data_IF_238846707035
#
_entry.id   IF_238846707035
#
_cell.length_a   1.000
_cell.length_b   1.000
_cell.length_c   1.000
_cell.angle_alpha   90.00
_cell.angle_beta   90.00
_cell.angle_gamma   90.00
#
_symmetry.space_group_name_H-M   'P 1'
#
loop_
_entity.id
_entity.type
_entity.pdbx_description
1 polymer ?
#
# COMPACT_ATOMS: atom_id res chain seq x y z
N UNK A 1 -44.74 33.25 -25.16
CA UNK A 1 -43.42 33.13 -25.37
C UNK A 1 -42.84 32.89 -24.17
N UNK A 2 -42.96 33.89 -23.52
CA UNK A 2 -42.16 33.90 -21.97
C UNK A 2 -41.52 33.20 -21.04
N UNK A 3 -42.81 32.20 -20.60
CA UNK A 3 -42.52 30.80 -20.13
C UNK A 3 -41.64 30.05 -20.14
N UNK A 4 -41.20 29.90 -21.63
CA UNK A 4 -40.51 28.38 -22.21
C UNK A 4 -38.95 28.80 -21.53
N UNK A 5 -38.55 30.40 -21.20
CA UNK A 5 -37.13 30.72 -21.42
C UNK A 5 -36.76 31.03 -19.98
N UNK A 6 -37.90 30.31 -18.96
CA UNK A 6 -37.04 30.29 -17.29
C UNK A 6 -37.09 29.55 -16.71
N UNK A 7 -37.65 28.12 -17.49
CA UNK A 7 -37.25 26.81 -17.06
C UNK A 7 -35.63 26.09 -17.37
N UNK A 8 -35.45 26.79 -18.79
CA UNK A 8 -33.57 26.57 -19.08
C UNK A 8 -32.71 26.96 -18.46
N UNK A 9 -33.02 28.38 -17.39
CA UNK A 9 -32.10 29.04 -16.93
C UNK A 9 -31.99 27.99 -15.27
N UNK A 10 -33.08 27.25 -14.88
CA UNK A 10 -33.50 27.03 -13.11
C UNK A 10 -32.26 25.37 -13.87
N UNK A 11 -32.29 24.97 -14.82
CA UNK A 11 -31.62 23.13 -14.95
C UNK A 11 -30.11 23.54 -15.36
N UNK A 12 -29.50 24.72 -15.16
CA UNK A 12 -28.01 24.86 -15.50
C UNK A 12 -27.65 25.11 -14.11
N UNK A 13 -28.32 25.62 -12.72
CA UNK A 13 -27.74 25.44 -11.93
C UNK A 13 -27.88 24.78 -10.52
N UNK A 14 -28.70 23.72 -10.89
CA UNK A 14 -28.63 22.03 -10.51
C UNK A 14 -27.35 21.57 -10.55
N UNK A 15 -26.95 21.13 -11.85
CA UNK A 15 -25.64 20.46 -12.02
C UNK A 15 -24.37 20.49 -11.46
N UNK A 16 -24.16 21.70 -10.56
CA UNK A 16 -23.02 21.94 -9.76
C UNK A 16 -22.77 21.71 -8.38
N UNK A 17 -23.87 20.98 -7.47
CA UNK A 17 -23.57 20.35 -6.48
C UNK A 17 -23.46 18.60 -6.41
N UNK A 18 -23.23 18.58 -6.65
CA UNK A 18 -23.08 16.92 -7.29
C UNK A 18 -21.57 16.39 -7.27
N UNK A 19 -20.49 17.17 -7.10
CA UNK A 19 -19.59 16.73 -6.96
C UNK A 19 -18.20 18.09 -6.19
N UNK A 20 -17.86 17.70 -5.33
CA UNK A 20 -16.59 16.38 -4.94
C UNK A 20 -16.96 15.89 -4.12
N UNK A 21 -17.11 14.10 -4.25
CA UNK A 21 -17.12 13.37 -3.55
C UNK A 21 -14.87 13.69 -2.71
N UNK A 22 -14.77 13.68 -1.72
CA UNK A 22 -13.69 14.24 -1.28
C UNK A 22 -12.90 12.64 -2.18
N UNK A 23 -11.81 13.84 -2.27
CA UNK A 23 -10.71 12.99 -3.54
C UNK A 23 -10.14 11.74 -1.71
N UNK A 24 -10.34 10.75 -2.02
CA UNK A 24 -9.99 9.67 -1.16
C UNK A 24 -8.34 9.91 -1.89
N UNK A 25 -7.47 10.08 -0.53
CA UNK A 25 -6.53 9.89 -0.48
C UNK A 25 -6.18 8.77 -0.89
N UNK A 26 -5.30 8.08 -1.80
CA UNK A 26 -5.01 7.04 -2.16
C UNK A 26 -3.33 7.44 -2.17
N UNK A 27 -3.22 6.64 -0.46
CA UNK A 27 -2.13 6.58 -0.25
C UNK A 27 -1.21 5.26 -0.93
N UNK A 28 -0.81 5.93 -1.63
CA UNK A 28 0.24 5.32 -2.30
C UNK A 28 1.76 5.22 -2.28
N UNK A 29 1.74 4.49 -1.13
CA UNK A 29 3.21 3.91 -0.80
C UNK A 29 2.94 2.53 -0.12
N UNK A 30 2.99 1.82 -1.92
CA UNK A 30 3.11 0.34 -1.74
C UNK A 30 4.41 0.05 -2.14
N UNK A 31 5.57 0.55 -1.66
CA UNK A 31 6.76 0.34 -1.66
C UNK A 31 6.87 -0.69 -0.95
N UNK A 32 7.15 -2.37 -0.63
CA UNK A 32 7.72 -3.11 0.15
C UNK A 32 8.36 -2.90 1.11
N UNK A 33 8.23 -3.24 2.27
CA UNK A 33 9.55 -3.40 3.40
C UNK A 33 9.99 -5.09 3.84
N UNK A 34 11.07 -4.37 3.74
CA UNK A 34 11.92 -5.41 4.03
C UNK A 34 12.62 -5.41 5.69
N UNK A 35 12.39 -6.56 6.17
CA UNK A 35 12.51 -6.88 7.57
C UNK A 35 13.47 -8.03 7.59
N UNK A 36 14.59 -7.91 8.61
CA UNK A 36 15.64 -8.73 8.91
C UNK A 36 15.06 -9.42 9.82
N UNK A 37 15.00 -11.16 9.71
CA UNK A 37 14.50 -12.04 10.96
C UNK A 37 15.94 -12.20 11.76
N UNK A 38 16.21 -12.81 12.74
CA UNK A 38 17.04 -13.51 13.30
C UNK A 38 16.63 -13.60 14.51
N UNK A 39 17.36 -14.72 15.50
CA UNK A 39 17.03 -14.73 16.67
C UNK A 39 17.57 -14.15 18.10
N UNK A 40 16.16 -13.42 18.16
CA UNK A 40 16.08 -12.21 19.40
C UNK A 40 16.00 -12.48 20.52
N UNK A 41 16.89 -12.63 21.37
CA UNK A 41 16.51 -13.05 23.08
C UNK A 41 15.10 -11.89 23.29
N UNK A 42 14.48 -13.38 24.09
CA UNK A 42 13.02 -12.74 25.00
C UNK A 42 12.32 -13.61 23.99
N UNK A 43 12.14 -13.16 22.63
CA UNK A 43 11.18 -13.65 21.64
C UNK A 43 11.26 -14.95 21.21
N UNK A 44 12.66 -15.53 20.43
CA UNK A 44 13.35 -16.78 20.13
C UNK A 44 13.48 -17.30 21.36
N UNK A 45 12.89 -18.42 21.40
CA UNK A 45 13.28 -19.84 22.43
C UNK A 45 13.59 -20.82 22.04
N UNK A 46 13.67 -21.07 20.67
CA UNK A 46 14.02 -22.32 19.93
C UNK A 46 14.84 -22.39 18.97
N UNK A 47 15.44 -23.79 18.17
CA UNK A 47 16.20 -23.60 17.04
C UNK A 47 17.96 -22.91 17.35
N UNK A 48 18.19 -22.87 16.14
CA UNK A 48 19.43 -22.52 15.86
C UNK A 48 19.90 -20.99 16.21
N UNK A 49 20.70 -20.23 17.08
CA UNK A 49 20.78 -18.95 17.81
C UNK A 49 21.54 -17.89 16.13
N UNK A 50 22.12 -18.27 14.85
CA UNK A 50 22.77 -18.12 14.03
C UNK A 50 21.57 -18.32 12.50
N UNK A 51 20.20 -18.88 13.00
CA UNK A 51 19.32 -19.03 12.42
C UNK A 51 19.00 -17.52 11.85
N UNK A 52 18.73 -16.97 10.38
CA UNK A 52 18.90 -15.63 9.54
C UNK A 52 17.17 -16.03 8.31
N UNK A 53 16.83 -14.81 8.42
CA UNK A 53 16.05 -15.04 7.67
C UNK A 53 15.65 -13.23 6.92
N UNK A 54 14.99 -13.17 5.79
CA UNK A 54 14.47 -11.88 5.29
C UNK A 54 12.84 -12.08 4.82
N UNK A 55 12.18 -11.38 5.62
CA UNK A 55 10.76 -11.00 5.19
C UNK A 55 10.57 -9.70 3.78
N UNK A 56 10.03 -9.77 3.61
CA UNK A 56 9.63 -9.07 2.21
C UNK A 56 7.97 -8.90 2.31
N UNK A 57 7.11 -7.67 2.38
CA UNK A 57 6.20 -8.12 2.45
C UNK A 57 5.34 -6.17 2.11
N UNK A 58 4.21 -6.07 1.47
CA UNK A 58 3.34 -5.23 1.45
C UNK A 58 1.69 -5.25 1.72
N UNK A 59 1.25 -4.45 2.54
CA UNK A 59 -0.12 -4.53 2.15
C UNK A 59 -0.72 -2.95 1.73
N UNK A 60 0.03 -2.66 1.07
CA UNK A 60 -0.86 -2.01 -0.31
C UNK A 60 -1.16 -3.19 -1.07
N UNK A 61 0.11 -3.88 -1.96
CA UNK A 61 -0.36 -5.02 -2.55
C UNK A 61 -0.30 -6.36 -2.06
N UNK A 62 -0.78 -6.64 -0.77
CA UNK A 62 -1.15 -7.44 -0.03
C UNK A 62 -0.19 -8.74 -0.11
N UNK A 63 0.75 -8.15 -0.16
CA UNK A 63 1.92 -9.71 -0.02
C UNK A 63 2.73 -9.99 1.06
N UNK A 64 2.97 -11.16 1.52
CA UNK A 64 4.62 -11.46 1.86
C UNK A 64 5.46 -12.88 1.52
N UNK A 65 6.79 -12.47 1.28
CA UNK A 65 7.83 -13.16 1.18
C UNK A 65 8.75 -13.26 2.30
N UNK A 66 9.21 -15.10 2.62
CA UNK A 66 9.70 -15.17 3.33
C UNK A 66 10.82 -16.09 3.12
N UNK A 67 12.08 -16.11 3.10
CA UNK A 67 13.29 -16.54 2.93
C UNK A 67 13.80 -16.86 4.50
N UNK A 68 14.87 -18.30 4.48
CA UNK A 68 15.25 -18.54 5.63
C UNK A 68 16.38 -19.00 5.04
N UNK A 69 17.31 -19.20 6.33
CA UNK A 69 18.52 -20.25 5.94
C UNK A 69 19.02 -20.16 7.78
N UNK A 70 19.83 -21.81 7.49
CA UNK A 70 19.75 -21.88 8.84
C UNK A 70 18.96 -22.73 9.92
N UNK A 71 17.82 -22.63 9.20
CA UNK A 71 16.52 -23.65 10.02
C UNK A 71 16.47 -25.27 9.57
N UNK A 72 16.67 -25.71 9.96
CA UNK A 72 16.88 -26.89 9.24
C UNK A 72 15.31 -27.46 9.64
N UNK A 73 14.90 -28.83 8.75
CA UNK A 73 14.05 -29.38 8.68
C UNK A 73 14.15 -30.39 9.79
N UNK A 74 13.09 -30.46 10.99
CA UNK A 74 13.15 -31.01 12.04
C UNK A 74 11.38 -32.06 11.49
N UNK A 75 11.83 -33.83 12.08
CA UNK A 75 10.78 -34.51 11.64
C UNK A 75 9.56 -34.35 12.70
N UNK A 76 8.55 -34.15 12.60
CA UNK A 76 7.09 -34.17 12.90
C UNK A 76 7.33 -32.15 13.40
N UNK A 77 7.74 -31.93 12.57
CA UNK A 77 7.50 -30.08 12.71
C UNK A 77 7.17 -29.44 11.33
N UNK A 78 6.32 -28.41 11.41
CA UNK A 78 5.66 -27.59 10.29
C UNK A 78 6.31 -26.10 10.59
N UNK A 79 7.15 -25.68 9.99
CA UNK A 79 7.14 -23.88 10.19
C UNK A 79 6.20 -23.23 9.93
N UNK A 80 6.08 -21.75 10.42
CA UNK A 80 4.90 -21.12 10.33
C UNK A 80 5.21 -19.88 10.43
N UNK A 81 4.41 -19.08 9.06
CA UNK A 81 4.67 -17.69 9.18
C UNK A 81 3.86 -16.62 10.06
N UNK A 82 4.14 -15.74 11.21
CA UNK A 82 3.02 -15.22 12.04
C UNK A 82 3.76 -13.40 11.33
N UNK A 83 2.19 -12.99 11.81
CA UNK A 83 2.27 -11.08 12.00
C UNK A 83 1.59 -11.46 13.28
N UNK A 84 2.60 -10.79 14.47
CA UNK A 84 2.03 -10.42 15.81
C UNK A 84 2.07 -8.99 16.01
N UNK A 85 0.79 -8.12 16.86
CA UNK A 85 0.61 -7.10 16.89
C UNK A 85 1.56 -6.76 18.73
N UNK A 86 1.23 -5.48 18.77
CA UNK A 86 1.73 -5.52 20.26
C UNK A 86 1.06 -5.79 21.46
N UNK A 87 -0.33 -5.69 20.93
CA UNK A 87 -1.04 -6.52 21.81
C UNK A 87 -1.27 -7.64 22.47
N UNK A 88 -0.47 -8.23 20.98
CA UNK A 88 -0.37 -10.20 21.34
C UNK A 88 -1.31 -10.23 20.27
N UNK A 89 -2.03 -9.66 19.57
CA UNK A 89 -3.18 -10.40 18.33
C UNK A 89 -2.05 -10.95 17.37
N UNK A 90 -2.32 -12.03 16.94
CA UNK A 90 -1.57 -12.94 15.99
C UNK A 90 -2.79 -13.36 14.31
N UNK A 91 -1.62 -13.35 13.47
CA UNK A 91 -2.09 -14.04 12.19
C UNK A 91 -1.48 -14.76 11.48
N UNK A 92 -2.36 -15.87 11.30
CA UNK A 92 -1.06 -17.09 10.51
C UNK A 92 -0.94 -16.53 8.55
N UNK A 93 0.38 -16.62 8.79
CA UNK A 93 0.09 -16.13 6.86
C UNK A 93 0.94 -16.65 6.11
N UNK A 94 1.18 -18.29 6.75
CA UNK A 94 1.31 -19.15 5.79
C UNK A 94 2.40 -20.16 6.30
N UNK A 95 2.49 -21.82 6.02
CA UNK A 95 3.83 -22.29 6.05
C UNK A 95 4.72 -22.33 4.83
N UNK A 96 6.25 -22.38 5.83
CA UNK A 96 6.99 -22.05 5.38
C UNK A 96 7.77 -23.79 4.79
N UNK A 97 8.43 -24.16 3.76
CA UNK A 97 8.82 -25.56 3.33
C UNK A 97 10.31 -25.35 3.43
N UNK A 98 11.03 -25.77 4.47
CA UNK A 98 12.51 -26.06 4.52
C UNK A 98 12.97 -27.33 4.30
N UNK A 99 13.86 -27.19 3.29
CA UNK A 99 15.02 -28.61 3.00
C UNK A 99 15.77 -29.32 3.80
N UNK A 100 16.52 -30.03 3.34
CA UNK A 100 17.40 -30.66 4.57
C UNK A 100 18.95 -29.93 4.44
N UNK A 101 19.16 -28.87 3.71
CA UNK A 101 20.38 -27.69 3.52
C UNK A 101 19.68 -26.74 5.02
N UNK A 102 18.21 -26.38 5.65
CA UNK A 102 17.56 -25.45 6.36
C UNK A 102 17.55 -24.35 5.62
N UNK A 103 17.20 -24.29 4.34
CA UNK A 103 16.80 -23.04 3.37
C UNK A 103 15.57 -23.26 3.40
N UNK A 104 14.54 -22.36 3.81
CA UNK A 104 13.21 -22.34 3.51
C UNK A 104 12.64 -21.19 2.65
N UNK A 105 11.31 -21.25 1.98
CA UNK A 105 10.92 -19.88 1.53
C UNK A 105 9.19 -19.90 1.87
N UNK A 106 8.86 -19.16 2.11
CA UNK A 106 7.38 -19.13 1.56
C UNK A 106 7.06 -17.99 0.86
N UNK A 107 5.85 -17.50 0.25
CA UNK A 107 4.58 -16.82 -0.89
C UNK A 107 3.94 -16.96 -0.24
N UNK A 108 3.08 -15.76 -0.14
CA UNK A 108 1.58 -15.96 0.41
C UNK A 108 1.14 -14.46 0.35
N UNK A 109 -0.32 -14.64 0.17
CA UNK A 109 -1.32 -13.34 -0.23
C UNK A 109 -1.55 -13.03 1.53
N UNK A 110 -0.88 -11.49 1.66
CA UNK A 110 -1.74 -11.41 2.91
C UNK A 110 -3.46 -11.72 3.04
N UNK A 111 -3.91 -12.39 3.72
CA UNK A 111 -5.37 -12.24 4.02
C UNK A 111 -5.79 -12.75 5.51
N UNK A 112 -7.19 -12.43 6.07
CA UNK A 112 -6.94 -12.10 7.44
C UNK A 112 -6.97 -10.81 8.16
N UNK A 113 -5.96 -9.98 7.43
CA UNK A 113 -5.25 -8.97 8.24
C UNK A 113 -6.87 -8.26 8.36
N UNK A 114 -7.28 -7.85 9.64
CA UNK A 114 -8.36 -7.01 10.31
C UNK A 114 -7.61 -5.51 10.80
N UNK A 115 -6.63 -5.45 10.46
CA UNK A 115 -6.01 -4.23 11.26
C UNK A 115 -4.64 -4.20 10.14
N UNK A 116 -3.72 -2.89 10.68
CA UNK A 116 -2.36 -2.50 10.04
C UNK A 116 -1.28 -2.36 11.29
N UNK A 117 -1.85 -2.67 12.51
CA UNK A 117 -0.95 -2.82 13.37
C UNK A 117 -0.01 -3.67 14.42
N UNK A 118 0.06 -4.61 13.11
CA UNK A 118 1.53 -5.22 13.48
C UNK A 118 2.69 -4.70 13.72
N UNK A 119 3.33 -5.23 14.43
CA UNK A 119 5.18 -5.06 14.68
C UNK A 119 5.94 -6.30 14.68
N UNK A 120 5.24 -7.22 14.34
CA UNK A 120 6.72 -8.39 14.42
C UNK A 120 6.20 -9.37 13.59
N UNK A 121 6.78 -10.30 12.68
CA UNK A 121 7.25 -11.42 12.09
C UNK A 121 7.93 -12.06 13.16
N UNK A 122 7.18 -13.34 13.22
CA UNK A 122 7.51 -14.50 13.82
C UNK A 122 7.96 -15.85 12.70
N UNK A 123 8.66 -16.70 12.84
CA UNK A 123 8.65 -18.20 12.16
C UNK A 123 8.98 -18.86 13.29
N UNK A 124 7.89 -19.83 13.88
CA UNK A 124 7.39 -20.54 14.47
C UNK A 124 7.65 -22.05 14.44
N UNK A 125 7.96 -22.53 15.08
CA UNK A 125 7.96 -24.52 14.53
C UNK A 125 5.98 -24.85 15.28
N UNK A 126 5.64 -25.62 14.31
CA UNK A 126 4.17 -26.28 14.81
C UNK A 126 4.73 -27.69 15.24
N UNK A 127 4.15 -28.50 16.32
CA UNK A 127 4.09 -29.66 16.45
C UNK A 127 2.82 -29.93 17.08
N UNK A 128 2.41 -31.46 16.80
CA UNK A 128 1.12 -32.26 17.10
C UNK A 128 0.85 -31.26 18.64
N UNK A 129 1.26 -31.11 19.48
CA UNK A 129 1.14 -30.44 20.87
C UNK A 129 0.55 -28.91 20.89
N UNK A 130 0.95 -29.01 19.38
CA UNK A 130 0.23 -27.11 19.62
C UNK A 130 -1.23 -26.96 19.36
N UNK A 131 -1.77 -25.92 20.47
CA UNK A 131 -3.13 -25.42 19.22
C UNK A 131 -3.39 -24.67 18.35
N UNK A 132 -4.37 -25.37 17.31
CA UNK A 132 -4.90 -24.71 16.28
C UNK A 132 -5.04 -23.45 16.31
N UNK A 133 -4.38 -22.29 15.58
CA UNK A 133 -5.11 -21.49 15.31
C UNK A 133 -4.15 -20.06 16.09
N UNK A 134 -3.24 -21.33 16.99
CA UNK A 134 -2.59 -19.85 17.75
C UNK A 134 -1.11 -20.11 17.33
N UNK A 135 -0.26 -19.03 17.47
CA UNK A 135 1.30 -19.24 17.43
C UNK A 135 1.97 -20.33 18.22
N UNK A 136 2.25 -21.01 17.60
CA UNK A 136 3.10 -21.96 17.99
C UNK A 136 3.96 -21.91 19.41
N UNK A 137 4.17 -22.37 20.36
CA UNK A 137 4.82 -22.22 21.39
C UNK A 137 6.44 -21.90 21.45
N UNK A 138 6.67 -22.60 20.22
CA UNK A 138 8.24 -22.93 19.82
C UNK A 138 8.67 -21.75 18.73
N UNK A 139 9.10 -20.58 18.92
CA UNK A 139 9.34 -19.47 18.20
C UNK A 139 11.24 -19.82 18.11
N UNK A 140 11.49 -19.34 16.45
CA UNK A 140 12.80 -19.41 15.92
C UNK A 140 13.14 -18.28 15.62
N UNK A 141 12.99 -17.57 14.98
CA UNK A 141 13.52 -16.37 14.73
C UNK A 141 12.32 -15.09 14.49
N UNK A 142 12.75 -14.07 14.85
CA UNK A 142 11.60 -13.26 14.54
C UNK A 142 12.19 -11.86 14.05
N UNK A 143 11.60 -10.46 13.76
CA UNK A 143 12.17 -9.48 13.08
C UNK A 143 10.70 -8.46 13.52
N UNK A 144 11.44 -7.26 14.18
CA UNK A 144 10.58 -5.98 14.54
C UNK A 144 10.28 -5.37 13.11
N UNK A 145 9.21 -4.45 12.90
CA UNK A 145 8.98 -3.55 12.12
C UNK A 145 7.80 -2.75 12.39
N UNK A 146 8.00 -1.42 12.03
CA UNK A 146 6.91 -0.50 12.02
C UNK A 146 6.31 -0.38 10.26
N UNK A 147 4.69 -0.58 10.69
CA UNK A 147 4.25 0.31 9.90
C UNK A 147 3.89 1.71 9.62
N UNK A 148 5.02 2.36 8.39
CA UNK A 148 4.86 3.68 8.05
C UNK A 148 3.16 4.05 7.58
N UNK A 149 3.04 4.30 8.80
CA UNK A 149 1.40 4.81 8.47
C UNK A 149 1.71 6.22 8.52
N UNK A 150 1.02 7.04 7.43
CA UNK A 150 0.87 8.59 7.79
C UNK A 150 -0.50 9.02 8.52
N UNK A 151 0.40 8.46 10.27
CA UNK A 151 -0.44 9.04 11.13
C UNK A 151 -0.04 10.56 10.88
N UNK A 152 -0.65 11.70 11.10
CA UNK A 152 -0.28 13.05 10.77
C UNK A 152 -0.22 12.97 12.51
N UNK A 153 1.17 12.73 12.75
CA UNK A 153 1.50 12.47 14.22
C UNK A 153 2.53 14.00 13.91
N UNK A 154 2.44 14.52 15.23
CA UNK A 154 3.12 15.25 15.94
C UNK A 154 4.20 14.69 16.06
N UNK A 155 5.18 15.55 15.40
CA UNK A 155 6.67 14.94 15.53
C UNK A 155 7.83 14.24 16.51
N UNK A 156 8.09 13.46 16.51
CA UNK A 156 9.35 12.74 17.17
C UNK A 156 9.41 11.45 17.12
N UNK A 157 10.23 10.83 16.31
CA UNK A 157 11.87 10.89 15.88
C UNK A 157 12.30 9.96 14.72
N UNK A 158 12.88 10.35 14.67
CA UNK A 158 13.93 9.68 12.91
C UNK A 158 14.06 10.16 11.84
N UNK A 159 12.99 11.06 11.53
CA UNK A 159 13.32 11.47 10.44
C UNK A 159 13.68 13.13 10.10
N UNK A 160 14.76 13.14 10.17
CA UNK A 160 15.02 14.65 9.62
C UNK A 160 15.34 14.80 8.21
N UNK A 161 14.21 14.60 7.54
CA UNK A 161 14.23 15.10 6.19
C UNK A 161 14.71 16.72 5.86
N UNK A 162 15.54 17.16 5.51
CA UNK A 162 15.41 18.44 5.13
C UNK A 162 14.36 18.72 4.54
N UNK A 163 13.76 19.46 4.89
CA UNK A 163 12.26 20.45 4.58
C UNK A 163 13.00 21.16 3.24
N UNK A 164 14.28 21.19 2.81
CA UNK A 164 14.51 21.59 1.80
C UNK A 164 15.76 21.10 1.56
N UNK A 165 15.55 20.43 -0.04
CA UNK A 165 16.56 19.63 -1.13
C UNK A 165 18.01 20.82 -0.74
N UNK A 166 18.84 20.17 -0.79
CA UNK A 166 20.10 20.77 -1.25
C UNK A 166 19.72 21.67 -3.09
N UNK A 167 19.92 22.76 -3.31
CA UNK A 167 19.73 23.73 -4.52
C UNK A 167 20.58 22.79 -5.60
N UNK A 168 20.68 21.88 -5.59
CA UNK A 168 21.59 21.10 -6.90
C UNK A 168 20.95 20.82 -8.37
N UNK A 169 20.73 22.43 -9.23
CA UNK A 169 20.88 22.43 -10.16
C UNK A 169 20.50 24.03 -10.25
N UNK A 170 21.18 24.51 -11.27
CA UNK A 170 20.80 25.78 -12.00
C UNK A 170 18.98 25.65 -12.87
N UNK A 171 18.51 26.29 -12.39
CA UNK A 171 17.34 26.46 -12.90
C UNK A 171 17.08 26.28 -14.53
N UNK A 172 16.50 25.49 -15.40
CA UNK A 172 16.32 25.76 -16.60
C UNK A 172 15.22 26.78 -16.60
N UNK A 173 15.29 27.87 -17.64
CA UNK A 173 14.55 28.82 -17.60
C UNK A 173 13.28 28.49 -17.66
N UNK A 174 12.47 29.27 -17.03
CA UNK A 174 11.11 28.79 -16.70
C UNK A 174 10.06 28.82 -17.96
N UNK A 175 9.59 27.86 -17.89
CA UNK A 175 8.99 27.40 -19.16
C UNK A 175 7.21 27.39 -18.26
N UNK A 176 7.01 28.71 -18.59
CA UNK A 176 5.09 29.20 -18.33
C UNK A 176 4.26 28.22 -18.69
N UNK A 177 3.33 27.61 -18.57
CA UNK A 177 2.27 27.06 -18.67
C UNK A 177 2.16 27.04 -20.84
N UNK A 178 2.98 25.59 -21.26
CA UNK A 178 2.95 26.07 -22.77
C UNK A 178 2.20 26.09 -23.50
N UNK A 179 2.60 27.08 -24.90
CA UNK A 179 1.46 27.76 -25.68
C UNK A 179 0.72 26.44 -26.14
N UNK A 180 1.34 25.04 -26.25
CA UNK A 180 0.09 23.92 -27.01
C UNK A 180 -1.01 23.78 -25.90
N UNK A 181 -1.07 24.16 -24.72
CA UNK A 181 -2.67 23.85 -23.88
C UNK A 181 -3.37 24.60 -23.93
N UNK A 182 -3.15 25.65 -24.32
CA UNK A 182 -3.46 27.07 -24.96
C UNK A 182 -4.13 26.88 -26.35
N UNK A 183 -3.41 26.25 -27.30
CA UNK A 183 -3.87 25.79 -28.32
C UNK A 183 -4.81 25.24 -28.62
N UNK A 184 -5.07 24.04 -27.64
CA UNK A 184 -6.05 22.84 -27.39
C UNK A 184 -7.48 23.19 -27.19
N UNK A 185 -7.18 23.89 -25.91
CA UNK A 185 -8.62 24.93 -25.48
C UNK A 185 -9.29 25.82 -26.74
N UNK A 186 -8.31 26.57 -27.25
CA UNK A 186 -8.87 27.66 -28.56
C UNK A 186 -9.63 26.84 -29.53
N UNK A 187 -8.90 25.37 -29.52
CA UNK A 187 -9.90 24.82 -30.84
C UNK A 187 -11.06 23.89 -30.62
N UNK A 188 -10.85 23.51 -29.49
CA UNK A 188 -12.01 22.99 -28.23
C UNK A 188 -13.78 24.48 -28.88
N UNK A 189 -13.12 25.01 -28.34
CA UNK A 189 -14.31 26.68 -28.91
C UNK A 189 -15.00 26.89 -30.02
N UNK A 190 -14.15 26.87 -31.02
CA UNK A 190 -14.12 26.90 -32.22
C UNK A 190 -14.91 26.05 -32.95
N UNK A 191 -15.07 24.61 -32.49
CA UNK A 191 -15.64 23.96 -33.18
C UNK A 191 -17.09 23.47 -32.48
N UNK A 192 -17.11 23.87 -31.29
CA UNK A 192 -18.87 24.37 -30.84
C UNK A 192 -19.30 25.00 -31.64
N UNK A 193 -18.89 26.10 -31.64
CA UNK A 193 -19.47 27.66 -32.71
C UNK A 193 -19.88 27.29 -34.21
N UNK A 194 -19.23 26.42 -34.58
CA UNK A 194 -19.58 26.25 -36.31
C UNK A 194 -20.66 25.07 -36.02
N UNK A 195 -20.76 24.06 -35.04
CA UNK A 195 -22.18 22.82 -35.52
C UNK A 195 -23.08 23.63 -34.66
N UNK A 196 -23.35 24.79 -34.13
CA UNK A 196 -24.49 25.47 -33.63
C UNK A 196 -24.83 26.47 -34.67
N UNK A 197 -23.99 27.31 -35.42
CA UNK A 197 -24.38 27.71 -36.58
C UNK A 197 -24.94 27.20 -37.87
N UNK A 198 -24.43 25.83 -37.81
CA UNK A 198 -24.86 24.86 -38.94
C UNK A 198 -25.99 24.38 -38.81
N UNK A 199 -26.91 24.29 -37.49
CA UNK A 199 -27.70 23.81 -37.24
C UNK A 199 -28.85 24.57 -36.92
N UNK A 200 -28.34 26.49 -36.48
CA UNK A 200 -29.84 27.54 -36.68
C UNK A 200 -29.81 27.40 -37.90
N UNK A 201 -29.13 27.16 -39.32
CA UNK A 201 -29.26 27.73 -40.63
C UNK A 201 -30.14 26.42 -41.22
N UNK A 202 -29.88 25.27 -40.52
CA UNK A 202 -30.95 24.22 -41.26
C UNK A 202 -32.43 24.68 -40.88
N UNK A 203 -32.75 24.61 -39.36
CA UNK A 203 -33.78 25.45 -39.09
C UNK A 203 -34.55 26.50 -39.51
N UNK A 204 -34.03 27.26 -40.13
CA UNK A 204 -34.69 28.42 -41.02
C UNK A 204 -35.12 28.20 -42.03
N UNK A 205 -34.85 27.23 -42.73
CA UNK A 205 -34.65 26.99 -43.86
C UNK A 205 -36.05 25.31 -44.36
N UNK A 206 -36.27 25.44 -42.66
CA UNK A 206 -37.85 24.18 -43.14
C UNK A 206 -38.87 25.34 -42.51
#
# INVERSE_FOLDING_TARGET
MARAMFLLAAAMVGLSVLLPGGAKIAFANGVPQLVKLEYLPGVSNWGPEDAEGLLEFSFAEGYAIVDVKRIPATEGTTFEGWMRTEAGDAVHIGDIVTDATGIGHLEAKLTGLSRFDYTQFLVAARTDNDAAGAIPAQISIAGNFSVIGDEPGDGDDGEQRPQVLPDTGELPGGSGPGRGFMAMIAMAATGLTIVMVAQYRKRRRA
#
